data_IF_016787799420
#
_entry.id   IF_016787799420
#
_cell.length_a   1.000
_cell.length_b   1.000
_cell.length_c   1.000
_cell.angle_alpha   90.00
_cell.angle_beta   90.00
_cell.angle_gamma   90.00
#
_symmetry.space_group_name_H-M   'P 1'
#
loop_
_entity.id
_entity.type
_entity.pdbx_description
1 polymer ?
#
# COMPACT_ATOMS: atom_id res chain seq x y z
N UNK A 1 -9.70 -20.56 -4.77
CA UNK A 1 -9.41 -19.33 -4.24
C UNK A 1 -8.17 -18.83 -4.44
N UNK A 2 -8.47 -17.34 -4.84
CA UNK A 2 -7.19 -16.39 -5.68
C UNK A 2 -5.99 -16.02 -4.66
N UNK A 3 -6.07 -16.72 -3.63
CA UNK A 3 -4.61 -15.93 -2.83
C UNK A 3 -4.52 -14.91 -3.14
N UNK A 4 -5.66 -13.92 -2.98
CA UNK A 4 -5.70 -12.39 -2.36
C UNK A 4 -6.08 -12.14 -1.50
N UNK A 5 -5.32 -11.06 -0.47
CA UNK A 5 -6.37 -9.96 -0.20
C UNK A 5 -6.87 -9.31 -0.23
N UNK A 6 -8.12 -8.94 0.47
CA UNK A 6 -9.48 -7.68 0.04
C UNK A 6 -8.81 -6.51 -0.23
N UNK A 7 -9.88 -6.38 -1.49
CA UNK A 7 -9.38 -4.71 -1.72
C UNK A 7 -9.13 -3.79 -0.63
N UNK A 8 -9.49 -3.69 0.64
CA UNK A 8 -9.50 -3.08 1.81
C UNK A 8 -8.71 -3.90 2.62
N UNK A 9 -7.82 -3.84 3.43
CA UNK A 9 -7.74 -4.15 4.79
C UNK A 9 -7.41 -3.26 5.75
N UNK A 10 -8.38 -3.43 6.84
CA UNK A 10 -8.29 -3.05 7.81
C UNK A 10 -8.30 -0.85 7.88
N UNK A 11 -8.96 -1.06 6.64
CA UNK A 11 -9.10 0.90 6.19
C UNK A 11 -7.78 1.12 5.48
N UNK A 12 -6.95 0.03 4.68
CA UNK A 12 -6.12 0.33 4.52
C UNK A 12 -6.63 0.06 2.40
N UNK A 13 -5.40 0.35 1.75
CA UNK A 13 -5.72 -0.19 -0.11
C UNK A 13 -4.09 0.43 -0.28
N UNK A 14 -3.98 -0.57 -1.40
CA UNK A 14 -2.84 -0.07 -2.22
C UNK A 14 -2.45 1.74 -2.65
N UNK A 15 -1.54 1.93 -2.21
CA UNK A 15 -1.07 3.08 -3.12
C UNK A 15 -1.52 4.08 -1.89
N UNK A 16 -2.08 3.61 -1.01
CA UNK A 16 -2.69 4.52 0.45
C UNK A 16 -1.19 5.31 0.46
N UNK A 17 -1.10 6.74 0.79
CA UNK A 17 -0.04 7.76 1.68
C UNK A 17 -0.59 7.31 3.02
N UNK A 18 1.09 7.06 3.63
CA UNK A 18 0.67 6.54 5.18
C UNK A 18 2.15 7.29 5.89
N UNK A 19 2.10 7.79 7.14
CA UNK A 19 3.35 7.79 8.15
C UNK A 19 3.35 6.70 8.66
N UNK A 20 5.12 6.91 8.43
CA UNK A 20 5.70 5.70 9.85
C UNK A 20 6.81 5.97 10.00
N UNK A 21 7.15 6.18 11.40
CA UNK A 21 8.53 6.68 12.01
C UNK A 21 8.55 7.92 11.71
N UNK A 22 7.93 8.70 11.44
CA UNK A 22 8.60 10.80 10.98
C UNK A 22 8.01 10.65 9.35
N UNK A 23 8.24 9.74 8.86
CA UNK A 23 8.27 9.63 7.27
C UNK A 23 7.48 9.09 6.36
N UNK A 24 7.09 9.56 5.30
CA UNK A 24 6.11 9.21 4.09
C UNK A 24 6.22 8.32 3.72
N UNK A 25 5.08 7.20 3.78
CA UNK A 25 5.52 5.95 2.48
C UNK A 25 4.29 5.78 1.71
N UNK A 26 4.28 5.05 0.60
CA UNK A 26 2.73 4.67 0.13
C UNK A 26 3.19 2.63 0.24
N UNK A 27 2.10 2.36 0.50
CA UNK A 27 1.73 0.82 0.56
C UNK A 27 1.48 0.22 -0.86
N UNK A 28 2.11 -1.00 -0.65
CA UNK A 28 2.51 -1.68 -2.20
C UNK A 28 2.46 -3.11 -2.07
N UNK A 29 1.67 -3.51 -0.83
CA UNK A 29 1.59 -4.74 -0.45
C UNK A 29 0.82 -5.03 0.45
N UNK A 30 -0.21 -5.57 1.04
CA UNK A 30 -1.25 -5.87 1.80
C UNK A 30 -1.36 -7.50 2.33
N UNK A 31 -1.84 -8.19 3.97
CA UNK A 31 -1.72 -9.24 4.30
C UNK A 31 -3.20 -9.56 4.65
N UNK A 32 -4.22 -10.31 4.89
CA UNK A 32 -5.30 -10.43 5.48
C UNK A 32 -5.19 -9.85 6.90
N UNK A 33 -3.84 -10.60 7.36
CA UNK A 33 -3.46 -10.28 8.66
C UNK A 33 -3.14 -8.69 9.12
N UNK A 34 -3.13 -7.98 8.57
CA UNK A 34 -3.31 -6.16 8.94
C UNK A 34 -1.65 -5.92 8.63
N UNK A 35 -1.55 -6.85 7.50
CA UNK A 35 0.80 -6.13 7.63
C UNK A 35 0.84 -5.89 6.09
N UNK A 36 1.22 -4.40 6.07
CA UNK A 36 1.14 -4.05 4.77
C UNK A 36 2.97 -3.98 4.39
N UNK A 37 3.64 -4.10 2.80
CA UNK A 37 4.85 -3.99 2.41
C UNK A 37 4.51 -2.16 2.21
N UNK A 38 4.95 -1.72 2.20
CA UNK A 38 5.90 -0.07 2.73
C UNK A 38 6.95 0.61 2.02
N UNK A 39 6.85 1.29 1.04
CA UNK A 39 7.47 1.84 -0.09
C UNK A 39 7.73 3.52 0.18
N UNK A 40 9.09 3.53 -0.43
CA UNK A 40 9.04 5.76 -1.23
C UNK A 40 8.60 5.72 -1.81
N UNK A 41 8.52 6.93 -2.69
CA UNK A 41 7.86 7.01 -4.09
C UNK A 41 8.40 6.00 -5.40
N UNK A 42 9.95 6.16 -5.27
CA UNK A 42 10.84 5.24 -6.07
C UNK A 42 10.66 3.86 -5.95
N UNK A 43 10.07 3.24 -5.08
CA UNK A 43 10.30 1.60 -4.87
C UNK A 43 10.93 1.12 -3.88
N UNK A 44 11.78 1.95 -3.04
CA UNK A 44 12.58 1.66 -2.42
C UNK A 44 12.22 0.80 -1.17
N UNK A 45 12.00 -0.71 -0.98
CA UNK A 45 11.61 -1.47 0.08
C UNK A 45 12.22 -0.90 1.57
N UNK A 46 11.20 -0.25 2.39
CA UNK A 46 11.94 0.36 3.65
C UNK A 46 11.84 -0.44 4.99
N UNK A 47 11.15 -1.54 4.63
CA UNK A 47 11.17 -2.94 5.64
C UNK A 47 11.72 -4.40 5.78
N UNK A 48 12.15 -5.18 6.40
CA UNK A 48 12.45 -6.28 6.59
C UNK A 48 11.03 -7.10 6.06
N UNK A 49 9.91 -7.10 4.90
CA UNK A 49 9.11 -7.82 4.62
C UNK A 49 7.58 -6.79 4.68
N UNK A 50 7.26 -7.05 5.99
CA UNK A 50 5.16 -6.04 6.01
C UNK A 50 5.69 -5.23 7.67
N UNK A 51 5.01 -4.36 7.52
CA UNK A 51 4.81 -3.69 9.15
C UNK A 51 3.18 -4.08 9.65
N UNK A 52 3.03 -3.32 10.23
CA UNK A 52 1.38 -3.70 11.23
C UNK A 52 0.89 -2.50 10.99
N UNK A 53 -0.61 -2.72 10.44
CA UNK A 53 -1.42 -1.03 10.68
C UNK A 53 -1.42 -0.49 12.23
N UNK A 54 -0.85 -1.04 12.75
CA UNK A 54 -0.55 -0.05 14.32
C UNK A 54 0.66 0.22 14.33
N UNK A 55 1.45 0.56 13.33
CA UNK A 55 2.52 0.78 13.48
C UNK A 55 2.97 2.47 12.47
N UNK A 56 1.78 2.60 12.14
CA UNK A 56 1.46 3.64 10.84
C UNK A 56 0.34 4.79 10.74
N UNK A 57 0.17 5.41 10.71
CA UNK A 57 -0.91 6.15 10.26
C UNK A 57 -0.90 6.53 8.81
N UNK A 58 -2.30 6.24 7.87
CA UNK A 58 -3.24 6.56 7.12
C UNK A 58 -2.75 8.73 7.16
N UNK A 59 -2.54 8.51 6.09
CA UNK A 59 -2.35 10.84 5.71
C UNK A 59 -3.36 10.68 4.87
N UNK A 60 -3.49 10.04 3.50
CA UNK A 60 -4.07 10.23 1.99
C UNK A 60 -4.45 8.72 1.70
N UNK A 61 -5.80 8.75 1.25
CA UNK A 61 -6.24 7.69 0.31
C UNK A 61 -6.17 7.52 -0.76
N UNK A 62 -5.43 7.09 -1.70
CA UNK A 62 -5.44 6.87 -2.85
C UNK A 62 -6.48 7.81 -3.61
N UNK A 63 -6.35 8.76 -4.65
CA UNK A 63 -7.46 9.15 -5.64
C UNK A 63 -7.53 8.99 -7.03
N UNK A 64 -6.18 7.75 -7.26
CA UNK A 64 -6.27 7.31 -9.02
C UNK A 64 -6.12 6.22 -8.81
N UNK A 65 -6.59 5.69 -9.87
CA UNK A 65 -6.57 4.10 -10.56
C UNK A 65 -5.36 4.54 -11.54
N UNK A 66 -4.30 3.42 -11.27
CA UNK A 66 -3.38 2.79 -11.90
C UNK A 66 -4.07 2.06 -13.10
N UNK A 67 -4.13 2.37 -14.54
CA UNK A 67 -5.13 1.51 -15.34
C UNK A 67 -3.67 1.69 -16.47
N UNK A 68 -3.58 0.45 -17.57
CA UNK A 68 -2.88 0.38 -18.59
C UNK A 68 -3.74 1.13 -19.79
N UNK A 69 -2.77 2.09 -20.46
CA UNK A 69 -3.47 2.94 -21.50
C UNK A 69 -2.99 1.39 -22.87
N UNK A 70 -4.32 1.49 -23.35
CA UNK A 70 -4.35 0.92 -24.35
C UNK A 70 -4.58 1.91 -25.83
N UNK A 71 -3.84 1.43 -26.26
CA UNK A 71 -3.97 2.42 -28.21
C UNK A 71 -4.05 1.85 -28.82
N UNK A 72 -5.80 2.04 -29.65
CA UNK A 72 -6.22 1.09 -30.84
C UNK A 72 -5.43 1.85 -32.18
N UNK A 73 -5.11 0.73 -32.04
CA UNK A 73 -4.00 0.70 -34.05
C UNK A 73 -4.41 0.72 -34.73
#
# INVERSE_FOLDING_TARGET
KLNQAQFEVKGFRLFDKIQYQGKLYYIFGRRNSGFFDIRTLDGTKVNKGSISCRSFKLIERRKSLLTERRVAG
#
